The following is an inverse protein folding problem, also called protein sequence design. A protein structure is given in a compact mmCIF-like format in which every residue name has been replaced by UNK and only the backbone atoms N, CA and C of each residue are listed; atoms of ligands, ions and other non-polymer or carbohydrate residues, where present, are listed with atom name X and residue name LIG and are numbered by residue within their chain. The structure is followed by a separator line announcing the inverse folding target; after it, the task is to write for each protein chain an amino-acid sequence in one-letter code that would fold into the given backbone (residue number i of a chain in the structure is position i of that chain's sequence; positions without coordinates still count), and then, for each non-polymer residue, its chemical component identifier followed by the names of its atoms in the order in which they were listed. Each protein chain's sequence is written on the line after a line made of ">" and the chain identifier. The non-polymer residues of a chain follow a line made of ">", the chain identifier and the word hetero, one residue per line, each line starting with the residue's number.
data_IF_763518014327
#
_entry.id   IF_763518014327
#
_cell.length_a   1.000
_cell.length_b   1.000
_cell.length_c   1.000
_cell.angle_alpha   90.00
_cell.angle_beta   90.00
_cell.angle_gamma   90.00
#
_symmetry.space_group_name_H-M   'P 1'
#
loop_
_entity.id
_entity.type
_entity.pdbx_description
1 polymer ?
#
# COMPACT_ATOMS: atom_id res chain seq x y z
N UNK A 1 4.82 -16.43 1.45
CA UNK A 1 3.88 -15.16 0.52
C UNK A 1 5.46 -14.41 -0.42
N UNK A 2 5.09 -13.72 -1.08
CA UNK A 2 6.36 -13.07 -1.72
C UNK A 2 6.82 -11.58 -0.67
N UNK A 3 8.07 -11.16 -0.51
CA UNK A 3 8.14 -10.48 0.45
C UNK A 3 7.81 -8.82 -0.46
N UNK A 4 8.17 -7.78 0.33
CA UNK A 4 8.38 -6.44 -0.39
C UNK A 4 9.29 -5.31 0.20
N UNK A 5 9.20 -4.25 -0.44
CA UNK A 5 10.31 -3.50 0.38
C UNK A 5 10.02 -3.07 1.76
N UNK A 6 8.90 -3.22 2.31
CA UNK A 6 8.51 -2.27 3.68
C UNK A 6 9.68 -3.07 4.49
N UNK A 7 10.06 -4.33 5.03
CA UNK A 7 10.80 -4.51 5.57
C UNK A 7 12.14 -3.90 5.69
N UNK A 8 12.68 -4.15 4.49
CA UNK A 8 14.11 -3.93 3.87
C UNK A 8 14.28 -2.10 4.10
N UNK A 9 13.29 -1.41 3.57
CA UNK A 9 13.03 -0.03 4.05
C UNK A 9 13.32 0.32 5.59
N UNK A 10 12.45 -0.33 6.49
CA UNK A 10 12.33 -0.36 8.44
C UNK A 10 13.64 -0.26 8.78
N UNK A 11 14.44 -2.11 8.36
CA UNK A 11 15.62 -2.17 8.52
C UNK A 11 16.74 -1.31 8.67
N UNK A 12 16.53 -0.83 7.28
CA UNK A 12 17.80 0.34 6.87
C UNK A 12 17.42 1.78 7.47
N UNK A 13 16.55 1.92 7.55
CA UNK A 13 15.99 3.59 8.10
C UNK A 13 15.53 3.46 9.79
N UNK A 14 15.41 2.72 10.11
CA UNK A 14 15.17 2.77 11.31
C UNK A 14 13.74 3.54 11.96
N UNK A 15 12.90 3.52 10.87
CA UNK A 15 11.85 3.93 10.70
C UNK A 15 10.52 2.71 10.26
N UNK A 16 9.13 3.33 11.31
CA UNK A 16 8.02 1.98 11.60
C UNK A 16 7.93 2.45 9.89
N UNK A 17 7.41 0.97 9.33
CA UNK A 17 6.83 0.74 8.33
C UNK A 17 4.97 0.09 8.01
N UNK A 18 4.17 0.46 7.41
CA UNK A 18 2.77 -0.74 7.52
C UNK A 18 2.95 -0.74 5.47
N UNK A 19 3.02 -2.07 5.06
CA UNK A 19 2.55 -2.07 3.64
C UNK A 19 1.32 -2.23 3.24
N UNK A 20 0.79 -1.38 2.25
CA UNK A 20 -0.75 -1.32 1.87
C UNK A 20 -0.70 -1.85 0.36
N UNK A 21 -2.02 -2.33 0.52
CA UNK A 21 -2.54 -2.61 -1.54
C UNK A 21 -3.38 -2.79 -1.97
N UNK A 22 -4.09 -2.63 -2.77
CA UNK A 22 -5.36 -3.85 -3.36
C UNK A 22 -5.34 -5.07 -3.43
N UNK A 23 -6.36 -5.61 -3.74
CA UNK A 23 -6.39 -7.21 -3.54
C UNK A 23 -6.46 -6.90 -5.31
N UNK A 24 -6.17 -8.10 -5.96
CA UNK A 24 -5.46 -8.21 -7.07
C UNK A 24 -5.74 -10.04 -7.43
N UNK A 25 -5.99 -10.67 -8.33
CA UNK A 25 -5.98 -11.20 -9.18
C UNK A 25 -5.17 -12.20 -10.02
N UNK A 26 -4.76 -12.76 -10.15
CA UNK A 26 -3.74 -13.34 -11.14
C UNK A 26 -2.14 -12.06 -11.38
N UNK A 27 -1.55 -11.73 -10.08
CA UNK A 27 -0.64 -11.11 -9.62
C UNK A 27 0.51 -12.18 -11.10
N UNK A 28 1.77 -11.14 -11.50
CA UNK A 28 2.63 -12.36 -12.66
C UNK A 28 1.84 -12.79 -13.69
N UNK A 29 0.59 -11.99 -14.10
CA UNK A 29 -0.13 -12.80 -15.52
C UNK A 29 0.42 -11.48 -16.38
N UNK A 30 0.15 -12.18 -17.61
CA UNK A 30 0.06 -11.12 -18.72
C UNK A 30 -1.00 -10.15 -18.47
N UNK A 31 -2.11 -10.44 -18.09
CA UNK A 31 -3.29 -9.90 -17.72
C UNK A 31 -4.02 -10.32 -16.18
N UNK A 32 -3.46 -9.04 -15.56
CA UNK A 32 -3.83 -9.25 -14.07
C UNK A 32 -5.46 -8.41 -13.99
N UNK A 33 -6.32 -8.55 -12.79
CA UNK A 33 -7.75 -7.86 -12.56
C UNK A 33 -7.43 -7.60 -10.85
N UNK A 34 -8.03 -6.56 -10.65
CA UNK A 34 -8.40 -5.30 -9.91
C UNK A 34 -9.91 -5.01 -9.79
N UNK A 35 -10.32 -4.42 -8.49
CA UNK A 35 -11.76 -3.80 -8.26
C UNK A 35 -11.58 -2.52 -8.48
N UNK A 36 -12.46 -2.22 -9.29
CA UNK A 36 -12.33 -0.56 -9.51
C UNK A 36 -12.39 0.30 -8.26
N UNK A 37 -13.42 -0.43 -7.16
CA UNK A 37 -13.95 0.42 -5.85
C UNK A 37 -12.24 0.36 -5.15
N UNK A 38 -11.38 -0.21 -4.98
CA UNK A 38 -10.56 -0.80 -4.14
C UNK A 38 -9.34 0.29 -4.55
N UNK A 39 -9.41 0.83 -5.67
CA UNK A 39 -8.47 1.76 -6.04
C UNK A 39 -8.60 2.81 -5.64
N UNK A 40 -10.30 3.34 -4.96
CA UNK A 40 -11.07 4.43 -4.84
C UNK A 40 -10.81 4.69 -3.19
N UNK A 41 -11.13 3.32 -2.56
CA UNK A 41 -10.51 3.21 -1.16
C UNK A 41 -9.07 3.32 -0.75
N UNK A 42 -8.08 2.77 -1.51
CA UNK A 42 -6.81 3.04 -1.24
C UNK A 42 -6.66 4.90 -1.48
N UNK A 43 -7.04 5.07 -2.41
CA UNK A 43 -6.96 6.62 -2.53
C UNK A 43 -7.30 7.24 -0.95
N UNK A 44 -8.57 7.08 -0.77
CA UNK A 44 -9.33 7.41 0.44
C UNK A 44 -8.00 7.44 1.90
N UNK A 45 -7.90 6.46 1.95
CA UNK A 45 -6.78 5.44 2.90
C UNK A 45 -5.56 6.72 2.94
N UNK A 46 -5.19 6.85 1.83
CA UNK A 46 -3.83 7.92 1.97
C UNK A 46 -3.87 8.87 1.72
N UNK A 47 -5.15 9.62 1.56
CA UNK A 47 -5.37 11.19 1.55
C UNK A 47 -5.88 11.17 2.98
N UNK A 48 -6.38 10.92 3.40
CA UNK A 48 -6.84 10.88 4.94
C UNK A 48 -5.61 10.44 5.89
N UNK A 49 -4.37 9.77 5.46
CA UNK A 49 -3.09 9.42 6.37
C UNK A 49 -2.22 10.97 6.41
N UNK A 50 -2.42 11.17 5.08
CA UNK A 50 -1.53 12.72 5.18
C UNK A 50 -2.42 13.73 5.37
N UNK A 51 -3.75 14.00 5.71
CA UNK A 51 -4.57 14.81 5.89
C UNK A 51 -4.21 15.10 7.71
N UNK A 52 -4.42 14.05 8.17
CA UNK A 52 -4.31 13.74 9.68
C UNK A 52 -2.89 14.50 10.31
N UNK A 53 -1.81 14.68 9.19
CA UNK A 53 -0.41 15.06 9.85
C UNK A 53 -0.59 16.42 10.01
N UNK A 54 -1.67 17.26 9.43
CA UNK A 54 -1.64 18.66 9.94
C UNK A 54 -1.98 19.44 11.35
N UNK A 55 -2.19 18.20 11.65
CA UNK A 55 -2.51 18.80 13.34
C UNK A 55 -2.06 18.08 14.46
N UNK A 56 -0.69 17.45 14.33
CA UNK A 56 0.20 17.10 15.52
C UNK A 56 1.46 18.05 15.29
#
# INVERSE_FOLDING_TARGET
>A
CGSTIGPMTSAALGIDTVDVGIPTLAMHSIRETAAKSDCWFLFRALQKFFSAEKNA
#
